data_IF_523217395006
#
_entry.id   IF_523217395006
#
_cell.length_a   1.000
_cell.length_b   1.000
_cell.length_c   1.000
_cell.angle_alpha   90.00
_cell.angle_beta   90.00
_cell.angle_gamma   90.00
#
_symmetry.space_group_name_H-M   'P 1'
#
loop_
_entity.id
_entity.type
_entity.pdbx_description
1 polymer ?
#
# COMPACT_ATOMS: atom_id res chain seq x y z
N UNK A 1 41.36 6.77 34.60
CA UNK A 1 39.76 6.71 35.23
C UNK A 1 39.55 8.18 34.09
N UNK A 2 39.55 8.25 32.96
CA UNK A 2 39.04 9.67 31.90
C UNK A 2 37.21 10.02 32.27
N UNK A 3 37.23 11.01 32.54
CA UNK A 3 35.82 11.70 32.77
C UNK A 3 35.72 12.09 31.47
N UNK A 4 34.90 11.97 30.70
CA UNK A 4 34.03 12.09 29.33
C UNK A 4 33.50 13.78 29.98
N UNK A 5 34.03 15.18 29.27
CA UNK A 5 33.49 16.04 29.24
C UNK A 5 32.32 16.14 28.19
N UNK A 6 31.20 15.94 28.71
CA UNK A 6 29.96 16.16 27.82
C UNK A 6 29.43 17.88 27.49
N UNK A 7 30.05 18.22 25.93
CA UNK A 7 29.87 19.16 25.61
C UNK A 7 28.13 19.67 26.29
N UNK A 8 27.94 21.14 26.39
CA UNK A 8 26.82 21.35 26.50
C UNK A 8 26.11 22.00 25.25
N UNK A 9 25.38 20.97 25.00
CA UNK A 9 24.46 21.01 23.70
C UNK A 9 23.72 22.36 23.63
N UNK A 10 24.00 23.52 22.95
CA UNK A 10 22.98 24.57 22.63
C UNK A 10 22.09 24.75 22.64
N UNK A 11 21.37 25.40 23.58
CA UNK A 11 19.54 24.97 23.34
C UNK A 11 19.12 25.47 21.72
N UNK A 12 18.41 24.63 21.31
CA UNK A 12 17.80 24.65 20.39
C UNK A 12 16.84 25.88 20.21
N UNK A 13 16.85 27.28 19.42
CA UNK A 13 16.18 28.18 19.68
C UNK A 13 14.69 27.92 19.74
N UNK A 14 13.64 28.56 20.83
CA UNK A 14 12.10 28.24 20.61
C UNK A 14 11.65 28.38 19.65
N UNK A 15 11.93 29.59 18.77
CA UNK A 15 11.02 30.37 17.66
C UNK A 15 11.24 29.12 16.56
N UNK A 16 12.31 28.47 16.46
CA UNK A 16 12.50 27.18 15.30
C UNK A 16 11.35 25.97 15.86
N UNK A 17 11.50 25.78 17.22
CA UNK A 17 10.61 24.54 17.58
C UNK A 17 8.69 25.11 17.04
N UNK A 18 8.37 26.57 17.80
CA UNK A 18 7.56 26.99 17.33
C UNK A 18 7.25 26.66 15.34
N UNK A 19 8.08 27.48 14.80
CA UNK A 19 8.04 27.08 13.61
C UNK A 19 7.66 25.64 12.82
N UNK A 20 8.29 25.16 13.40
CA UNK A 20 8.52 23.61 12.94
C UNK A 20 7.02 23.14 13.41
N UNK A 21 6.63 23.22 14.92
CA UNK A 21 5.43 22.91 15.21
C UNK A 21 3.79 23.26 14.32
N UNK A 22 3.95 24.72 14.00
CA UNK A 22 3.15 25.22 12.92
C UNK A 22 3.09 24.51 11.73
N UNK A 23 4.15 24.53 11.05
CA UNK A 23 4.38 23.74 9.76
C UNK A 23 3.18 22.58 9.59
N UNK A 24 4.04 21.24 10.93
CA UNK A 24 3.35 20.45 10.93
C UNK A 24 2.53 20.46 11.44
N UNK A 25 1.65 21.18 11.77
CA UNK A 25 -0.21 21.34 11.99
C UNK A 25 -0.86 21.89 10.43
N UNK A 26 0.04 22.82 9.82
CA UNK A 26 -0.52 22.97 8.48
C UNK A 26 -0.15 21.45 7.48
N UNK A 27 0.93 21.28 7.35
CA UNK A 27 0.89 19.51 7.04
C UNK A 27 -0.29 18.54 7.40
N UNK A 28 -0.82 18.66 8.61
CA UNK A 28 -2.00 17.66 8.92
C UNK A 28 -3.05 17.99 8.92
N UNK A 29 -3.28 19.72 8.65
CA UNK A 29 -4.67 19.75 7.81
C UNK A 29 -4.97 19.65 6.45
N UNK A 30 -3.48 20.28 5.60
CA UNK A 30 -3.60 19.63 4.12
C UNK A 30 -3.27 18.40 3.50
N UNK A 31 -3.16 17.48 4.48
CA UNK A 31 -2.95 15.91 4.10
C UNK A 31 -4.10 15.14 4.95
N UNK A 32 -5.12 15.89 5.63
CA UNK A 32 -6.39 16.17 5.68
C UNK A 32 -7.31 15.83 4.83
N UNK A 33 -7.08 17.20 4.24
CA UNK A 33 -8.13 17.76 3.11
C UNK A 33 -7.49 16.68 1.83
N UNK A 34 -6.41 16.18 1.68
CA UNK A 34 -5.77 15.54 0.53
C UNK A 34 -6.63 14.17 0.63
N UNK A 35 -7.04 13.34 1.82
CA UNK A 35 -7.27 12.01 2.35
C UNK A 35 -8.89 12.37 1.91
N UNK A 36 -9.46 13.78 2.60
CA UNK A 36 -10.65 13.90 1.85
C UNK A 36 -10.91 13.76 0.49
N UNK A 37 -10.66 14.96 -0.17
CA UNK A 37 -10.93 14.94 -1.68
C UNK A 37 -9.90 13.53 -2.52
N UNK A 38 -9.41 12.76 -1.63
CA UNK A 38 -8.84 12.15 -2.56
C UNK A 38 -10.46 10.46 -2.38
N UNK A 39 -10.76 10.85 -1.13
CA UNK A 39 -12.39 9.96 -0.98
C UNK A 39 -13.29 10.47 -1.92
N UNK A 40 -13.44 11.61 -1.81
CA UNK A 40 -14.66 12.50 -2.77
C UNK A 40 -14.14 12.01 -4.46
N UNK A 41 -13.13 12.41 -4.77
CA UNK A 41 -13.22 11.63 -6.61
C UNK A 41 -13.31 10.30 -6.48
N UNK A 42 -12.72 9.05 -5.43
CA UNK A 42 -12.87 7.83 -5.43
C UNK A 42 -14.35 7.63 -5.67
N UNK A 43 -14.99 8.00 -4.68
CA UNK A 43 -16.88 7.43 -4.92
C UNK A 43 -17.41 8.40 -6.17
N UNK A 44 -16.61 9.43 -6.64
CA UNK A 44 -17.25 10.13 -8.41
C UNK A 44 -16.66 8.92 -8.96
N UNK A 45 -15.43 8.31 -8.81
CA UNK A 45 -15.20 7.38 -9.84
C UNK A 45 -15.87 6.10 -10.09
N UNK A 46 -16.30 5.59 -8.92
CA UNK A 46 -16.85 4.40 -8.59
C UNK A 46 -18.56 4.52 -9.36
N UNK A 47 -19.16 5.55 -8.79
CA UNK A 47 -20.49 6.29 -9.11
C UNK A 47 -20.41 6.59 -11.55
N UNK A 48 -19.09 6.77 -11.74
CA UNK A 48 -18.98 7.56 -12.76
C UNK A 48 -17.65 6.11 -13.77
N UNK A 49 -17.80 4.69 -13.56
CA UNK A 49 -17.06 4.25 -14.19
C UNK A 49 -16.62 3.65 -15.72
N UNK A 50 -18.13 3.87 -16.31
CA UNK A 50 -18.53 3.66 -17.37
C UNK A 50 -17.76 4.88 -18.59
N UNK A 51 -17.58 5.83 -17.59
CA UNK A 51 -16.28 6.62 -18.21
C UNK A 51 -14.63 6.87 -18.89
N UNK A 52 -14.77 5.98 -17.92
CA UNK A 52 -13.31 5.64 -18.27
C UNK A 52 -13.02 4.45 -19.72
N UNK A 53 -11.77 4.91 -20.07
CA UNK A 53 -11.54 4.19 -21.38
C UNK A 53 -11.14 2.51 -20.69
N UNK A 54 -10.69 1.83 -21.53
CA UNK A 54 -10.46 0.49 -22.22
C UNK A 54 -9.58 0.12 -21.02
N UNK A 55 -8.27 1.18 -20.62
CA UNK A 55 -6.97 1.17 -19.75
C UNK A 55 -7.23 1.44 -18.59
N UNK A 56 -8.74 1.93 -18.17
CA UNK A 56 -9.16 2.42 -17.05
C UNK A 56 -8.54 3.57 -16.56
N UNK A 57 -8.30 4.59 -17.69
CA UNK A 57 -8.35 5.97 -17.60
C UNK A 57 -9.06 6.61 -17.74
N UNK A 58 -9.73 8.14 -16.42
CA UNK A 58 -10.21 8.73 -17.15
C UNK A 58 -9.35 9.95 -16.99
N UNK A 59 -9.40 10.76 -18.26
CA UNK A 59 -8.71 12.65 -18.52
C UNK A 59 -9.13 13.33 -18.27
N UNK A 60 -8.71 14.70 -17.35
CA UNK A 60 -9.20 15.40 -17.18
C UNK A 60 -8.39 16.77 -17.87
N UNK A 61 -8.62 18.13 -18.24
CA UNK A 61 -7.75 19.22 -18.40
C UNK A 61 -6.70 19.25 -17.69
N UNK A 62 -7.13 19.24 -16.18
CA UNK A 62 -5.91 19.29 -15.18
C UNK A 62 -5.11 17.76 -14.77
N UNK A 63 -5.11 17.15 -15.38
CA UNK A 63 -4.47 15.56 -14.35
C UNK A 63 -5.35 14.43 -14.96
N UNK A 64 -5.41 13.09 -14.59
CA UNK A 64 -5.96 11.87 -14.83
C UNK A 64 -6.07 11.02 -13.28
N UNK A 65 -7.51 10.30 -13.95
CA UNK A 65 -7.39 9.38 -12.90
C UNK A 65 -7.64 8.04 -13.45
N UNK A 66 -6.44 7.05 -12.70
CA UNK A 66 -6.64 5.85 -12.96
C UNK A 66 -6.52 4.74 -12.24
N UNK A 67 -7.37 3.39 -12.44
CA UNK A 67 -7.60 2.53 -12.09
C UNK A 67 -6.49 1.81 -12.10
N UNK A 68 -5.71 1.50 -10.97
CA UNK A 68 -4.58 0.82 -10.09
C UNK A 68 -4.87 -0.52 -9.43
N UNK A 69 -4.84 -1.92 -9.85
CA UNK A 69 -4.52 -2.62 -8.15
C UNK A 69 -4.12 -2.32 -7.27
N UNK A 70 -4.32 -2.38 -6.10
CA UNK A 70 -3.26 -2.88 -5.09
C UNK A 70 -2.10 -3.82 -4.84
N UNK A 71 -1.00 -3.42 -3.78
CA UNK A 71 -0.10 -4.81 -4.42
C UNK A 71 -1.10 -5.99 -3.40
N UNK A 72 -0.92 -6.64 -4.04
CA UNK A 72 -1.61 -8.02 -3.54
C UNK A 72 -0.64 -8.22 -1.72
N UNK A 73 -1.79 -8.75 -0.87
CA UNK A 73 -1.42 -8.76 0.05
C UNK A 73 -1.52 -10.90 0.83
N UNK A 74 -1.17 -11.07 1.54
CA UNK A 74 -1.92 -12.39 1.81
C UNK A 74 -2.09 -12.42 3.04
N UNK A 75 -3.05 -13.07 3.68
CA UNK A 75 -3.67 -12.80 4.82
C UNK A 75 -4.35 -13.83 5.14
N UNK A 76 -4.99 -14.58 6.14
CA UNK A 76 -5.32 -15.86 7.01
C UNK A 76 -7.16 -15.89 6.68
N UNK A 77 -7.52 -16.39 5.82
CA UNK A 77 -8.74 -16.38 5.81
C UNK A 77 -9.71 -16.52 6.57
N UNK A 78 -9.14 -17.14 8.17
CA UNK A 78 -10.30 -17.00 9.14
C UNK A 78 -10.26 -15.44 10.19
N UNK A 79 -8.95 -14.19 10.03
CA UNK A 79 -8.86 -13.84 10.68
C UNK A 79 -8.54 -11.90 9.94
N UNK A 80 -8.98 -12.43 8.48
CA UNK A 80 -7.68 -11.50 7.42
C UNK A 80 -6.90 -10.54 7.80
N UNK A 81 -6.43 -11.20 8.60
CA UNK A 81 -5.15 -10.48 9.42
C UNK A 81 -3.92 -10.71 8.06
N UNK A 82 -3.22 -9.83 7.72
CA UNK A 82 -1.57 -9.93 7.06
C UNK A 82 -0.74 -10.35 7.64
N UNK A 83 -0.19 -11.78 6.90
CA UNK A 83 0.80 -12.76 7.23
C UNK A 83 2.03 -11.25 7.14
N UNK A 84 3.22 -11.81 8.21
CA UNK A 84 4.28 -11.59 8.75
C UNK A 84 5.36 -11.88 7.67
N UNK A 85 6.31 -11.47 7.75
CA UNK A 85 7.93 -12.26 7.13
C UNK A 85 7.84 -13.48 7.45
N UNK A 86 8.14 -13.93 8.43
CA UNK A 86 8.35 -15.19 8.91
C UNK A 86 6.78 -16.19 8.15
N UNK A 87 5.74 -16.21 8.96
CA UNK A 87 4.50 -17.31 8.34
C UNK A 87 4.73 -17.03 7.24
N UNK A 88 5.18 -16.08 6.08
CA UNK A 88 5.09 -16.37 4.22
C UNK A 88 6.09 -16.92 4.03
N UNK A 89 7.30 -17.17 4.66
CA UNK A 89 8.73 -18.03 4.39
C UNK A 89 8.01 -19.76 4.60
N UNK A 90 6.91 -19.67 5.69
CA UNK A 90 6.97 -21.10 6.28
C UNK A 90 6.19 -21.67 4.83
N UNK A 91 4.77 -20.73 4.33
CA UNK A 91 3.89 -21.25 3.45
C UNK A 91 5.41 -21.09 1.82
N UNK A 92 5.93 -20.87 2.06
CA UNK A 92 6.93 -20.84 0.23
C UNK A 92 7.33 -22.50 0.13
N UNK A 93 7.21 -23.32 1.04
CA UNK A 93 7.68 -25.00 1.17
C UNK A 93 6.65 -25.66 0.55
N UNK A 94 5.30 -25.06 0.54
CA UNK A 94 3.89 -25.47 0.50
C UNK A 94 3.71 -24.64 -0.90
N UNK A 95 3.93 -24.11 -1.77
CA UNK A 95 3.50 -23.57 -2.72
C UNK A 95 4.86 -24.05 -4.25
N UNK A 96 4.48 -23.79 -5.44
CA UNK A 96 5.46 -24.00 -6.36
C UNK A 96 6.54 -23.02 -6.89
N UNK A 97 7.20 -23.79 -6.89
CA UNK A 97 8.79 -22.92 -6.85
C UNK A 97 8.99 -21.98 -8.05
N UNK A 98 7.90 -22.03 -8.80
CA UNK A 98 7.71 -20.85 -9.93
C UNK A 98 7.38 -19.43 -9.57
N UNK A 99 6.92 -19.53 -8.10
CA UNK A 99 6.52 -18.22 -7.53
C UNK A 99 7.35 -17.81 -6.38
N UNK A 100 8.98 -18.45 -6.47
CA UNK A 100 10.01 -18.15 -5.69
C UNK A 100 10.82 -16.87 -6.36
N UNK A 101 10.99 -15.52 -5.68
CA UNK A 101 12.12 -14.89 -6.08
C UNK A 101 12.52 -14.67 -4.90
N UNK A 102 13.47 -14.62 -4.08
CA UNK A 102 14.27 -15.05 -2.50
C UNK A 102 13.06 -14.81 -1.23
N UNK A 103 11.41 -14.70 -1.69
CA UNK A 103 10.55 -14.60 -1.29
C UNK A 103 9.44 -14.80 -1.68
N UNK A 104 8.03 -15.26 -1.15
CA UNK A 104 6.99 -15.39 -2.01
C UNK A 104 6.75 -14.31 -3.01
N UNK A 105 6.72 -14.34 -4.34
CA UNK A 105 6.29 -13.79 -4.86
C UNK A 105 4.46 -13.34 -5.30
N UNK A 106 3.78 -12.24 -4.66
CA UNK A 106 2.66 -12.25 -4.40
C UNK A 106 1.96 -11.82 -5.15
N UNK A 107 2.84 -11.12 -6.80
CA UNK A 107 1.59 -10.64 -7.47
C UNK A 107 1.68 -11.48 -8.92
N UNK A 108 3.08 -12.78 -8.82
CA UNK A 108 2.82 -13.90 -9.61
C UNK A 108 1.53 -15.06 -9.10
N UNK A 109 1.35 -14.94 -7.90
CA UNK A 109 0.50 -15.39 -6.95
C UNK A 109 -1.00 -15.10 -7.16
N UNK A 110 -1.29 -13.81 -7.16
CA UNK A 110 -2.59 -13.44 -7.71
C UNK A 110 -3.09 -13.54 -9.19
N UNK A 111 -1.99 -13.18 -9.89
CA UNK A 111 -2.42 -13.51 -11.36
C UNK A 111 -3.06 -15.01 -11.88
N UNK A 112 -2.39 -15.94 -10.91
CA UNK A 112 -2.48 -17.17 -11.06
C UNK A 112 -3.38 -17.80 -10.25
N UNK A 113 -3.89 -17.57 -9.44
CA UNK A 113 -4.53 -18.15 -7.74
C UNK A 113 -6.04 -18.80 -8.30
N UNK A 114 -6.48 -18.26 -9.39
CA UNK A 114 -8.23 -18.19 -10.39
C UNK A 114 -7.52 -19.73 -11.07
N UNK A 115 -6.57 -19.70 -11.75
CA UNK A 115 -6.17 -20.79 -12.70
C UNK A 115 -5.64 -21.95 -12.14
N UNK A 116 -4.55 -21.98 -11.69
CA UNK A 116 -3.33 -22.97 -11.26
C UNK A 116 -4.01 -23.75 -9.96
N UNK A 117 -4.53 -24.77 -10.23
CA UNK A 117 -5.11 -25.62 -9.43
C UNK A 117 -4.37 -25.76 -7.98
N UNK A 118 -3.15 -26.89 -8.19
CA UNK A 118 -2.07 -26.51 -7.46
C UNK A 118 -1.74 -25.67 -6.34
N UNK A 119 -1.98 -24.65 -6.80
CA UNK A 119 -1.48 -23.21 -6.29
C UNK A 119 -2.90 -22.87 -5.65
N UNK A 120 -3.96 -23.40 -5.98
CA UNK A 120 -5.39 -22.81 -4.96
C UNK A 120 -5.32 -23.81 -4.17
N UNK A 121 -5.04 -25.28 -4.22
CA UNK A 121 -4.83 -26.19 -3.18
C UNK A 121 -3.78 -25.74 -2.39
N UNK A 122 -2.85 -25.86 -2.06
CA UNK A 122 -1.53 -24.91 -1.38
C UNK A 122 -1.99 -24.16 -0.35
N UNK A 123 -2.75 -23.17 -1.36
CA UNK A 123 -3.03 -21.99 -0.07
C UNK A 123 -4.00 -22.32 0.80
N UNK A 124 -4.98 -23.14 0.00
CA UNK A 124 -6.31 -23.71 0.95
C UNK A 124 -5.53 -24.27 1.75
N UNK A 125 -5.24 -25.45 2.14
CA UNK A 125 -4.52 -26.39 2.64
C UNK A 125 -3.31 -25.62 3.98
N UNK A 126 -3.34 -23.98 3.59
CA UNK A 126 -2.98 -23.13 4.94
C UNK A 126 -3.92 -22.73 5.56
N UNK A 127 -4.60 -22.66 5.04
CA UNK A 127 -5.98 -20.96 5.23
C UNK A 127 -5.52 -19.84 4.90
N UNK A 128 -4.78 -19.78 4.15
CA UNK A 128 -4.27 -18.53 3.33
C UNK A 128 -4.87 -18.34 2.46
N UNK A 129 -5.34 -16.98 2.02
CA UNK A 129 -6.06 -16.18 1.16
C UNK A 129 -4.86 -15.27 0.41
N UNK A 130 -4.91 -14.85 -0.66
CA UNK A 130 -3.88 -13.76 -1.76
C UNK A 130 -5.30 -12.87 -2.36
N UNK A 131 -5.71 -11.69 -1.41
CA UNK A 131 -6.01 -10.70 -1.90
C UNK A 131 -5.49 -9.89 -2.20
N UNK A 132 -6.17 -9.03 -3.71
CA UNK A 132 -5.37 -7.67 -4.49
C UNK A 132 -6.72 -6.96 -4.71
N UNK A 133 -7.28 -5.77 -3.90
CA UNK A 133 -8.36 -5.10 -4.59
C UNK A 133 -7.81 -3.86 -5.71
N UNK A 134 -8.60 -3.05 -6.01
CA UNK A 134 -8.37 -1.80 -6.59
C UNK A 134 -8.40 -0.64 -6.05
N UNK A 135 -7.40 0.37 -6.40
CA UNK A 135 -7.25 1.68 -6.11
C UNK A 135 -7.44 2.60 -7.19
N UNK A 136 -7.49 4.42 -6.96
CA UNK A 136 -7.54 5.10 -7.88
C UNK A 136 -6.42 5.83 -7.69
N UNK A 137 -5.77 5.77 -8.68
CA UNK A 137 -4.40 6.95 -8.47
C UNK A 137 -4.82 7.88 -9.62
N UNK A 138 -4.22 9.47 -8.80
CA UNK A 138 -4.78 10.35 -9.18
C UNK A 138 -3.45 11.24 -9.70
N UNK A 139 -2.88 11.86 -11.05
CA UNK A 139 -2.13 12.04 -11.35
C UNK A 139 -1.84 13.42 -12.07
N UNK A 140 -0.99 14.42 -12.01
CA UNK A 140 -1.06 15.24 -13.09
C UNK A 140 -0.73 15.28 -14.39
N UNK A 141 -1.05 15.67 -15.12
CA UNK A 141 -1.03 16.15 -16.55
C UNK A 141 0.21 16.80 -16.33
N UNK A 142 1.56 16.63 -16.39
CA UNK A 142 2.85 17.32 -16.80
C UNK A 142 2.73 17.95 -18.27
#
# INVERSE_FOLDING_TARGET
>A
MDKQVVAPVAPMPEDMICEYLSIKEQIATLTKREKELKAEIGEFADTHIENFDSEGVFELETGLIKISKNPPKAIWVDSEKALSLAEKKDIVMCIPQSYHNTTIDLTKVARAKESDKQLKQALKAKGVEVVQETRYDIKSKK
#
